data_IF_590347214486
#
_entry.id   IF_590347214486
#
_cell.length_a   1.000
_cell.length_b   1.000
_cell.length_c   1.000
_cell.angle_alpha   90.00
_cell.angle_beta   90.00
_cell.angle_gamma   90.00
#
_symmetry.space_group_name_H-M   'P 1'
#
loop_
_entity.id
_entity.type
_entity.pdbx_description
1 polymer ?
#
# COMPACT_ATOMS: atom_id res chain seq x y z
N UNK A 1 28.61 -39.96 -25.20
CA UNK A 1 29.08 -39.93 -23.60
C UNK A 1 27.64 -38.84 -23.29
N UNK A 2 27.11 -39.37 -21.94
CA UNK A 2 27.06 -40.38 -21.41
C UNK A 2 26.09 -39.44 -20.08
N UNK A 3 24.91 -40.74 -19.86
CA UNK A 3 24.06 -40.25 -18.43
C UNK A 3 24.22 -40.01 -17.72
N UNK A 4 23.64 -39.18 -16.74
CA UNK A 4 23.65 -39.97 -15.39
C UNK A 4 23.20 -38.69 -13.99
N UNK A 5 21.83 -38.63 -13.79
CA UNK A 5 21.20 -38.55 -12.71
C UNK A 5 20.85 -40.07 -11.90
N UNK A 6 20.64 -40.19 -10.46
CA UNK A 6 20.77 -39.65 -9.14
C UNK A 6 20.74 -40.73 -8.31
N UNK A 7 20.36 -40.45 -6.80
CA UNK A 7 19.80 -41.31 -5.38
C UNK A 7 21.15 -40.48 -4.56
N UNK A 8 20.91 -40.29 -3.21
CA UNK A 8 19.64 -40.82 -2.19
C UNK A 8 20.17 -41.76 -1.12
N UNK A 9 19.67 -41.88 0.00
CA UNK A 9 19.81 -42.02 1.27
C UNK A 9 19.72 -41.46 2.58
N UNK A 10 18.87 -41.28 3.68
CA UNK A 10 18.27 -41.53 4.71
C UNK A 10 19.63 -41.83 5.59
N UNK A 11 19.58 -41.65 6.85
CA UNK A 11 17.95 -42.21 7.70
C UNK A 11 18.37 -41.84 9.47
N UNK A 12 16.98 -41.39 9.73
CA UNK A 12 16.39 -41.41 11.55
C UNK A 12 17.40 -41.54 12.75
N UNK A 13 16.67 -40.75 13.94
CA UNK A 13 16.92 -41.46 14.59
C UNK A 13 15.88 -40.70 16.21
N UNK A 14 14.72 -41.59 16.37
CA UNK A 14 13.94 -41.30 17.47
C UNK A 14 14.66 -40.97 18.74
N UNK A 15 14.11 -40.10 19.91
CA UNK A 15 13.86 -40.63 21.04
C UNK A 15 13.10 -39.99 21.73
N UNK A 16 12.25 -40.64 23.11
CA UNK A 16 11.05 -40.57 24.02
C UNK A 16 11.60 -39.82 25.32
N UNK A 17 10.54 -38.85 25.86
CA UNK A 17 10.30 -39.15 27.38
C UNK A 17 9.33 -37.74 27.23
N UNK A 18 8.38 -38.40 28.19
CA UNK A 18 7.52 -37.23 29.12
C UNK A 18 7.74 -36.87 30.42
N UNK A 19 7.27 -35.86 30.65
CA UNK A 19 6.44 -35.51 32.01
C UNK A 19 6.30 -34.09 32.58
N UNK A 20 4.91 -33.73 33.15
CA UNK A 20 4.58 -32.82 34.05
C UNK A 20 4.69 -31.63 33.79
N UNK A 21 3.49 -30.91 33.56
CA UNK A 21 3.75 -29.41 34.25
C UNK A 21 2.51 -28.98 33.65
N UNK A 22 1.14 -29.46 34.50
CA UNK A 22 -0.31 -28.92 34.56
C UNK A 22 -0.48 -27.73 35.81
N UNK A 23 -0.39 -26.41 35.47
CA UNK A 23 -0.74 -25.57 36.32
C UNK A 23 -0.83 -24.15 35.76
N UNK A 24 -2.30 -23.05 35.60
CA UNK A 24 -3.17 -22.93 35.10
C UNK A 24 -3.28 -21.04 35.05
N UNK A 25 -3.10 -20.50 33.71
CA UNK A 25 -3.28 -18.79 33.92
C UNK A 25 -4.43 -18.81 32.63
N UNK A 26 -5.45 -18.54 32.53
CA UNK A 26 -6.20 -17.69 32.27
C UNK A 26 -6.22 -16.21 31.43
N UNK A 27 -6.59 -16.39 30.28
CA UNK A 27 -7.02 -15.26 29.53
C UNK A 27 -5.99 -14.58 29.14
N UNK A 28 -6.04 -14.20 28.07
CA UNK A 28 -5.35 -13.18 27.07
C UNK A 28 -5.98 -13.20 25.21
N UNK A 29 -7.14 -12.74 25.35
CA UNK A 29 -7.72 -12.68 24.18
C UNK A 29 -7.93 -11.13 24.29
N UNK A 30 -7.58 -9.93 24.62
CA UNK A 30 -7.57 -8.74 24.15
C UNK A 30 -6.55 -7.81 23.69
N UNK A 31 -5.27 -8.11 23.51
CA UNK A 31 -4.16 -7.18 23.47
C UNK A 31 -3.68 -7.08 21.71
N UNK A 32 -4.29 -7.63 21.54
CA UNK A 32 -4.23 -8.08 19.74
C UNK A 32 -4.75 -7.20 18.86
N UNK A 33 -5.96 -6.72 19.12
CA UNK A 33 -7.00 -5.81 18.58
C UNK A 33 -6.22 -4.48 18.32
N UNK A 34 -6.06 -3.66 19.69
CA UNK A 34 -5.92 -2.33 19.99
C UNK A 34 -4.37 -1.67 19.00
N UNK A 35 -3.82 -2.78 18.45
CA UNK A 35 -2.15 -2.59 18.19
C UNK A 35 -2.78 -2.60 16.33
N UNK A 36 -3.65 -3.82 16.13
CA UNK A 36 -4.23 -3.86 14.73
C UNK A 36 -5.00 -2.32 14.30
N UNK A 37 -5.83 -1.85 15.49
CA UNK A 37 -6.76 -0.65 14.98
C UNK A 37 -5.67 0.47 14.98
N UNK A 38 -4.53 0.47 15.83
CA UNK A 38 -3.38 1.44 15.80
C UNK A 38 -2.82 1.62 14.54
N UNK A 39 -2.21 0.53 14.11
CA UNK A 39 -1.53 0.21 12.43
C UNK A 39 -2.76 1.07 11.67
N UNK A 40 -4.23 0.56 11.65
CA UNK A 40 -4.53 0.84 10.50
C UNK A 40 -4.85 2.36 10.35
N UNK A 41 -5.47 2.90 11.95
CA UNK A 41 -5.65 4.42 11.82
C UNK A 41 -4.13 5.24 11.76
N UNK A 42 -2.72 4.52 11.72
CA UNK A 42 -1.78 5.20 11.54
C UNK A 42 -1.66 5.17 9.76
N UNK A 43 -2.24 3.71 8.83
CA UNK A 43 -1.84 3.84 7.55
C UNK A 43 -2.71 4.44 6.91
N UNK A 44 -4.28 4.79 7.61
CA UNK A 44 -5.67 5.65 7.17
C UNK A 44 -5.01 7.47 7.01
N UNK A 45 -4.38 7.87 8.07
CA UNK A 45 -3.89 8.78 8.56
C UNK A 45 -2.96 8.69 7.27
N UNK A 46 -1.58 8.57 6.82
CA UNK A 46 -1.16 8.14 5.91
C UNK A 46 -1.18 8.35 4.26
N UNK A 47 -2.49 7.45 4.46
CA UNK A 47 -3.43 8.06 3.53
C UNK A 47 -4.04 9.22 3.03
N UNK A 48 -4.48 9.50 4.02
CA UNK A 48 -5.38 10.99 3.89
C UNK A 48 -4.46 12.29 3.96
N UNK A 49 -3.17 12.06 4.41
CA UNK A 49 -2.28 12.96 3.98
C UNK A 49 -1.53 13.05 2.61
N UNK A 50 -1.53 11.53 2.09
CA UNK A 50 -1.16 11.22 0.69
C UNK A 50 -2.43 11.91 -0.06
N UNK A 51 -3.45 11.67 0.14
CA UNK A 51 -4.52 12.48 -0.87
C UNK A 51 -4.38 14.06 -1.01
N UNK A 52 -3.78 14.67 0.16
CA UNK A 52 -4.21 15.99 1.00
C UNK A 52 -2.82 16.46 -0.39
N UNK A 53 -1.80 15.86 -0.02
CA UNK A 53 -0.86 15.92 -0.89
C UNK A 53 -0.97 15.66 -2.38
N UNK A 54 -1.94 14.82 -3.01
CA UNK A 54 -2.23 14.52 -4.14
C UNK A 54 -2.86 15.35 -5.14
N UNK A 55 -3.88 16.06 -3.63
CA UNK A 55 -5.14 17.24 -4.38
C UNK A 55 -4.22 18.33 -4.84
N UNK A 56 -3.68 18.78 -3.85
CA UNK A 56 -2.70 20.20 -3.76
C UNK A 56 -1.51 20.40 -4.61
N UNK A 57 -0.71 18.87 -5.36
CA UNK A 57 0.17 18.88 -6.55
C UNK A 57 -1.02 19.02 -7.80
N UNK A 58 -2.01 18.53 -7.67
CA UNK A 58 -3.16 18.46 -9.06
C UNK A 58 -3.39 20.03 -9.38
N UNK A 59 -3.94 20.52 -7.99
CA UNK A 59 -4.17 22.25 -8.30
C UNK A 59 -3.14 22.97 -8.26
N UNK A 60 -2.34 23.09 -7.83
CA UNK A 60 -1.39 24.05 -7.90
C UNK A 60 -0.28 24.08 -9.23
N UNK A 61 -0.08 24.88 -9.73
CA UNK A 61 0.62 25.83 -10.99
C UNK A 61 1.85 25.87 -10.79
N UNK A 62 2.18 26.18 -9.45
CA UNK A 62 3.50 27.15 -9.06
C UNK A 62 4.71 25.54 -9.29
N UNK A 63 5.87 26.25 -10.04
CA UNK A 63 7.32 25.66 -10.16
C UNK A 63 7.78 24.99 -8.98
N UNK A 64 7.31 26.43 -8.16
CA UNK A 64 8.11 26.98 -6.59
C UNK A 64 7.06 26.82 -5.59
N UNK A 65 6.39 25.94 -5.06
CA UNK A 65 5.57 25.86 -4.31
C UNK A 65 5.86 25.97 -2.93
N UNK A 66 5.31 27.23 -2.20
CA UNK A 66 5.47 27.50 -1.12
C UNK A 66 4.67 27.35 0.09
N UNK A 67 3.68 26.71 -0.05
CA UNK A 67 2.75 26.07 0.74
C UNK A 67 3.58 25.32 1.88
N UNK A 68 3.61 25.80 3.05
CA UNK A 68 4.16 25.57 4.73
C UNK A 68 4.65 23.99 4.84
N UNK A 69 3.49 23.47 4.48
CA UNK A 69 3.40 21.76 4.82
C UNK A 69 3.89 20.97 3.52
N UNK A 70 3.09 21.53 2.46
CA UNK A 70 3.24 20.35 1.28
C UNK A 70 4.19 20.76 0.04
N UNK A 71 4.61 22.09 0.89
CA UNK A 71 5.43 23.05 -0.86
C UNK A 71 6.82 21.78 -0.86
N UNK A 72 7.22 21.70 -0.02
CA UNK A 72 8.53 20.30 -0.29
C UNK A 72 7.92 18.99 -0.84
N UNK A 73 6.87 18.90 -1.13
CA UNK A 73 6.55 17.28 -1.17
C UNK A 73 5.44 17.61 -2.49
N UNK A 74 4.96 19.12 -2.86
CA UNK A 74 4.66 19.23 -3.83
C UNK A 74 5.16 18.78 -5.05
N UNK A 75 6.65 19.33 -5.50
CA UNK A 75 7.22 19.24 -6.37
C UNK A 75 7.42 17.65 -6.94
N UNK A 76 7.76 16.72 -5.79
CA UNK A 76 8.15 15.50 -5.85
C UNK A 76 6.30 14.77 -6.28
N UNK A 77 5.61 14.69 -5.86
CA UNK A 77 3.86 14.42 -6.08
C UNK A 77 3.75 14.61 -7.89
N UNK A 78 4.19 16.32 -8.26
CA UNK A 78 4.07 16.84 -10.02
C UNK A 78 5.12 15.46 -10.25
N UNK A 79 6.35 15.46 -10.43
CA UNK A 79 7.05 14.76 -10.62
C UNK A 79 6.90 13.16 -10.76
N UNK A 80 6.41 12.62 -9.93
CA UNK A 80 5.87 11.07 -9.89
C UNK A 80 4.46 10.87 -10.45
N UNK A 81 3.83 11.84 -10.32
CA UNK A 81 2.54 11.86 -11.45
C UNK A 81 2.57 11.38 -12.72
N UNK A 82 3.60 12.77 -13.24
CA UNK A 82 4.04 12.65 -14.53
C UNK A 82 4.76 11.39 -15.02
N UNK A 83 5.57 10.88 -14.34
CA UNK A 83 6.57 9.76 -14.49
C UNK A 83 5.56 8.25 -14.39
N UNK A 84 4.51 8.44 -13.74
CA UNK A 84 3.92 7.30 -13.32
C UNK A 84 2.70 7.80 -14.61
N UNK A 85 2.34 8.14 -15.50
CA UNK A 85 1.18 9.07 -16.43
C UNK A 85 2.19 8.21 -17.71
N UNK A 86 3.43 8.21 -17.52
CA UNK A 86 4.03 7.93 -19.01
C UNK A 86 4.57 6.25 -18.89
N UNK A 87 5.08 5.78 -17.39
CA UNK A 87 5.08 4.65 -17.15
C UNK A 87 3.67 3.50 -17.26
N UNK A 88 2.65 3.98 -16.99
CA UNK A 88 1.37 3.06 -17.28
C UNK A 88 1.04 2.97 -18.52
N UNK A 89 1.59 3.04 -19.85
CA UNK A 89 1.51 2.58 -20.96
C UNK A 89 2.54 1.09 -21.39
N UNK A 90 3.30 0.92 -20.02
CA UNK A 90 3.92 -0.33 -20.00
C UNK A 90 3.40 -1.17 -19.31
N UNK A 91 2.98 -2.63 -19.64
CA UNK A 91 2.51 -3.82 -19.12
C UNK A 91 3.18 -4.41 -18.12
N UNK A 92 4.78 -3.70 -17.79
CA UNK A 92 5.10 -4.46 -16.79
C UNK A 92 5.56 -3.39 -15.72
N UNK A 93 5.08 -2.41 -15.90
CA UNK A 93 4.59 -1.45 -15.02
C UNK A 93 3.49 -1.68 -14.03
N UNK A 94 2.52 -2.45 -14.48
CA UNK A 94 1.47 -2.92 -13.22
C UNK A 94 2.11 -4.04 -12.78
N UNK A 95 2.96 -4.39 -12.71
CA UNK A 95 3.45 -5.27 -12.05
C UNK A 95 4.22 -5.16 -11.03
N UNK A 96 4.78 -3.70 -10.53
CA UNK A 96 5.44 -3.12 -9.26
C UNK A 96 4.73 -2.57 -8.63
N UNK A 97 4.88 -3.02 -6.98
CA UNK A 97 4.12 -2.55 -6.11
C UNK A 97 4.04 -0.85 -5.99
N UNK A 98 4.60 -0.02 -6.76
CA UNK A 98 4.83 1.15 -7.27
C UNK A 98 3.40 1.71 -7.52
N UNK A 99 3.27 0.86 -8.99
CA UNK A 99 1.66 1.12 -9.53
C UNK A 99 0.61 0.48 -8.45
N UNK A 100 0.06 -0.46 -7.45
CA UNK A 100 -0.53 -0.57 -7.03
C UNK A 100 -0.77 0.65 -5.57
N UNK A 101 0.58 1.09 -5.43
CA UNK A 101 0.33 2.23 -3.98
C UNK A 101 -0.46 3.40 -5.39
N UNK A 102 -0.17 3.64 -5.74
CA UNK A 102 -0.90 4.89 -7.17
C UNK A 102 -2.19 4.48 -7.56
N UNK A 103 -2.32 3.30 -7.37
CA UNK A 103 -4.38 2.54 -7.93
C UNK A 103 -4.43 2.93 -6.64
N UNK A 104 -4.42 2.53 -4.95
CA UNK A 104 -4.80 2.80 -4.16
C UNK A 104 -4.90 3.93 -3.69
N UNK A 105 -4.28 5.02 -4.02
CA UNK A 105 -3.90 6.31 -3.53
C UNK A 105 -5.39 7.13 -4.61
N UNK A 106 -5.10 7.06 -5.73
CA UNK A 106 -6.47 7.39 -6.78
C UNK A 106 -8.03 6.81 -6.15
N UNK A 107 -7.93 5.76 -6.20
CA UNK A 107 -9.13 5.04 -5.80
C UNK A 107 -9.47 5.55 -4.74
N UNK A 108 -8.27 5.75 -3.30
CA UNK A 108 -9.17 6.01 -2.26
C UNK A 108 -9.49 7.68 -2.18
N UNK A 109 -8.73 8.01 -3.29
CA UNK A 109 -9.06 10.09 -3.53
C UNK A 109 -10.32 9.72 -4.30
N UNK A 110 -10.86 9.00 -5.33
CA UNK A 110 -12.56 8.74 -5.48
C UNK A 110 -13.10 8.65 -4.54
N UNK A 111 -13.08 7.76 -3.83
CA UNK A 111 -13.98 7.33 -2.83
C UNK A 111 -14.39 8.40 -1.90
N UNK A 112 -13.68 9.12 -2.07
CA UNK A 112 -13.93 10.13 -0.98
C UNK A 112 -14.07 11.44 -1.33
N UNK A 113 -13.62 11.84 -3.02
CA UNK A 113 -14.13 13.08 -3.95
C UNK A 113 -15.48 13.20 -4.05
N UNK A 114 -16.36 14.18 -3.77
CA UNK A 114 -17.66 15.29 -3.69
C UNK A 114 -17.47 16.21 -4.83
N UNK A 115 -16.10 16.69 -5.71
CA UNK A 115 -15.95 17.67 -6.18
C UNK A 115 -16.35 17.68 -7.42
N UNK A 116 -17.52 18.10 -8.21
CA UNK A 116 -17.54 17.88 -9.71
C UNK A 116 -17.07 17.83 -10.93
N UNK A 117 -16.21 18.75 -10.45
CA UNK A 117 -15.15 19.37 -11.17
C UNK A 117 -13.56 18.96 -10.08
N UNK A 118 -13.54 18.13 -11.03
CA UNK A 118 -11.83 17.13 -10.10
C UNK A 118 -10.11 17.11 -10.86
N UNK A 119 -9.74 17.94 -10.73
CA UNK A 119 -8.13 17.69 -11.02
C UNK A 119 -7.26 16.55 -10.85
N UNK A 120 -7.70 15.76 -9.98
CA UNK A 120 -6.88 14.42 -9.78
C UNK A 120 -7.11 13.70 -11.08
N UNK A 121 -6.50 12.94 -11.26
CA UNK A 121 -6.57 11.86 -12.93
C UNK A 121 -7.28 11.00 -12.71
N UNK A 122 -7.92 10.25 -13.34
CA UNK A 122 -9.07 9.41 -13.16
C UNK A 122 -10.07 9.49 -12.00
N UNK A 123 -10.15 10.78 -11.03
CA UNK A 123 -10.71 10.82 -10.29
C UNK A 123 -12.37 10.37 -10.58
N UNK A 124 -12.61 11.28 -11.83
CA UNK A 124 -14.24 11.30 -12.52
C UNK A 124 -14.75 9.61 -12.66
N UNK A 125 -13.72 9.18 -13.60
CA UNK A 125 -14.01 7.74 -14.20
C UNK A 125 -14.05 6.47 -12.68
N UNK A 126 -13.32 6.71 -12.14
CA UNK A 126 -13.02 5.51 -10.73
C UNK A 126 -13.79 6.06 -10.08
N UNK A 127 -14.79 7.17 -9.84
CA UNK A 127 -16.10 7.64 -9.11
C UNK A 127 -17.41 6.92 -9.90
N UNK A 128 -17.37 6.70 -10.84
CA UNK A 128 -18.30 6.12 -11.68
C UNK A 128 -18.22 4.88 -11.84
N UNK A 129 -17.17 4.22 -11.43
CA UNK A 129 -16.90 2.52 -11.16
C UNK A 129 -16.88 2.08 -10.13
N UNK A 130 -16.82 3.22 -9.66
CA UNK A 130 -16.98 2.75 -7.20
C UNK A 130 -18.72 2.80 -6.75
N UNK A 131 -19.06 3.37 -7.34
CA UNK A 131 -20.62 3.96 -7.00
C UNK A 131 -21.58 2.79 -7.96
N UNK A 132 -21.22 2.35 -8.90
CA UNK A 132 -22.58 1.26 -9.41
C UNK A 132 -22.12 -0.24 -9.30
#
# INVERSE_FOLDING_TARGET
MERAQPANEQQQGQTTTAHDGAGPHKGVDSADTSDQELYQAMSRGEMERSNQLLMHACDCDDLRCRDAELGALCGHMKRFLRAACWASHDQRWRKYPIAAVMSELLTFHAMNCQLQQCNVPMCRQLRDHVLL
#
